data_IF_516353096186
#
_entry.id   IF_516353096186
#
_cell.length_a   1.000
_cell.length_b   1.000
_cell.length_c   1.000
_cell.angle_alpha   90.00
_cell.angle_beta   90.00
_cell.angle_gamma   90.00
#
_symmetry.space_group_name_H-M   'P 1'
#
loop_
_entity.id
_entity.type
_entity.pdbx_description
1 polymer ?
#
# COMPACT_ATOMS: atom_id res chain seq x y z
N UNK A 1 -53.32 -8.09 -14.25
CA UNK A 1 -52.63 -7.41 -13.13
C UNK A 1 -51.14 -7.50 -13.27
N UNK A 2 -50.40 -6.43 -13.10
CA UNK A 2 -49.10 -6.88 -13.34
C UNK A 2 -48.32 -7.23 -12.02
N UNK A 3 -47.84 -7.87 -11.63
CA UNK A 3 -46.79 -7.82 -11.10
C UNK A 3 -45.46 -8.10 -10.54
N UNK A 4 -44.24 -7.52 -11.42
CA UNK A 4 -43.60 -8.66 -11.85
C UNK A 4 -42.15 -7.05 -11.64
N UNK A 5 -42.94 -6.12 -10.33
CA UNK A 5 -41.91 -4.94 -10.67
C UNK A 5 -40.47 -4.71 -9.65
N UNK A 6 -40.99 -5.09 -8.92
CA UNK A 6 -40.14 -4.66 -7.12
C UNK A 6 -39.11 -5.75 -6.85
N UNK A 7 -38.82 -6.71 -7.65
CA UNK A 7 -37.38 -7.74 -7.18
C UNK A 7 -36.02 -7.15 -8.04
N UNK A 8 -36.22 -5.99 -8.51
CA UNK A 8 -35.11 -5.84 -9.21
C UNK A 8 -34.14 -4.33 -8.42
N UNK A 9 -35.35 -4.29 -7.73
CA UNK A 9 -34.22 -2.51 -7.44
C UNK A 9 -33.65 -2.89 -5.72
N UNK A 10 -33.94 -3.79 -5.31
CA UNK A 10 -33.27 -4.42 -4.38
C UNK A 10 -31.71 -4.72 -3.65
N UNK A 11 -31.51 -5.45 -4.94
CA UNK A 11 -30.00 -6.39 -5.36
C UNK A 11 -28.70 -5.20 -5.92
N UNK A 12 -29.23 -3.61 -5.93
CA UNK A 12 -28.14 -2.73 -6.32
C UNK A 12 -27.66 -1.50 -5.04
N UNK A 13 -28.63 -2.14 -4.05
CA UNK A 13 -28.23 -1.44 -2.71
C UNK A 13 -27.23 -2.39 -1.58
N UNK A 14 -26.83 -3.08 -2.06
CA UNK A 14 -25.58 -3.93 -1.27
C UNK A 14 -24.46 -4.15 -1.70
N UNK A 15 -24.36 -2.75 -3.20
CA UNK A 15 -22.74 -2.92 -2.81
C UNK A 15 -22.50 -1.47 -2.51
N UNK A 16 -22.39 -0.65 -1.36
CA UNK A 16 -21.95 -0.03 -1.25
C UNK A 16 -21.46 -0.04 0.45
N UNK A 17 -19.98 -0.04 0.34
CA UNK A 17 -19.50 0.11 1.79
C UNK A 17 -18.16 -0.63 2.55
N UNK A 18 -17.74 -2.05 1.57
CA UNK A 18 -17.11 -2.25 2.02
C UNK A 18 -15.87 -2.08 0.44
N UNK A 19 -15.13 -1.50 1.40
CA UNK A 19 -13.55 -1.18 0.39
C UNK A 19 -13.45 -2.76 0.60
N UNK A 20 -12.88 -3.42 -0.21
CA UNK A 20 -11.78 -4.52 -0.89
C UNK A 20 -10.79 -4.79 0.18
N UNK A 21 -10.69 -5.86 0.78
CA UNK A 21 -9.73 -5.97 1.85
C UNK A 21 -8.01 -5.58 1.33
N UNK A 22 -7.96 -6.00 -0.45
CA UNK A 22 -7.24 -5.61 -0.93
C UNK A 22 -6.78 -4.38 -1.28
N UNK A 23 -7.98 -3.48 -1.46
CA UNK A 23 -7.88 -1.98 -1.92
C UNK A 23 -7.63 -1.30 -0.69
N UNK A 24 -7.95 -1.78 0.69
CA UNK A 24 -7.37 -1.27 1.99
C UNK A 24 -6.32 -1.99 2.22
N UNK A 25 -5.64 -2.97 2.12
CA UNK A 25 -4.24 -3.44 2.44
C UNK A 25 -3.23 -2.89 1.42
N UNK A 26 -3.75 -2.99 0.36
CA UNK A 26 -3.06 -2.29 -0.85
C UNK A 26 -2.73 -0.46 -0.21
N UNK A 27 -3.48 0.05 -0.24
CA UNK A 27 -3.39 1.75 0.26
C UNK A 27 -2.97 1.88 1.65
N UNK A 28 -3.04 0.53 2.28
CA UNK A 28 -2.25 0.97 3.68
C UNK A 28 -0.65 1.07 3.58
N UNK A 29 -0.28 -0.39 2.76
CA UNK A 29 0.98 -0.30 2.29
C UNK A 29 1.69 0.76 1.18
N UNK A 30 0.96 1.67 -0.05
CA UNK A 30 1.39 2.16 -0.09
C UNK A 30 1.57 3.64 0.87
N UNK A 31 1.03 4.08 1.52
CA UNK A 31 0.93 5.12 2.20
C UNK A 31 2.11 5.21 3.26
N UNK A 32 1.98 3.84 3.76
CA UNK A 32 3.23 3.51 4.53
C UNK A 32 4.47 4.27 3.62
N UNK A 33 4.82 3.22 2.79
CA UNK A 33 5.65 3.35 1.90
C UNK A 33 5.99 5.12 1.40
N UNK A 34 5.05 5.83 1.36
CA UNK A 34 5.48 7.14 1.18
C UNK A 34 5.76 7.95 2.59
N UNK A 35 5.15 7.43 3.57
CA UNK A 35 5.47 7.90 4.86
C UNK A 35 6.78 7.10 5.02
N UNK A 36 7.41 7.08 4.99
CA UNK A 36 8.77 6.07 4.81
C UNK A 36 9.76 6.78 4.06
N UNK A 37 9.59 7.15 2.58
CA UNK A 37 9.88 7.56 1.72
C UNK A 37 10.57 9.15 2.15
N UNK A 38 9.58 10.42 2.88
CA UNK A 38 9.50 11.49 3.70
C UNK A 38 11.02 10.94 4.73
N UNK A 39 10.46 10.28 5.56
CA UNK A 39 11.34 9.88 6.63
C UNK A 39 12.28 9.25 6.16
N UNK A 40 12.96 9.05 5.33
CA UNK A 40 14.15 8.64 4.77
C UNK A 40 15.54 8.84 5.83
N UNK A 41 15.67 10.14 5.58
CA UNK A 41 16.77 10.89 6.36
C UNK A 41 16.27 10.50 7.74
N UNK A 42 15.86 10.62 8.62
CA UNK A 42 15.53 10.59 10.04
C UNK A 42 15.98 8.57 9.97
N UNK A 43 15.01 8.24 9.08
CA UNK A 43 15.51 6.83 9.85
C UNK A 43 16.87 6.38 9.81
N UNK A 44 17.71 6.66 8.69
CA UNK A 44 19.15 6.51 8.46
C UNK A 44 19.61 6.98 9.81
N UNK A 45 19.36 8.18 10.33
CA UNK A 45 20.07 8.82 11.05
C UNK A 45 19.83 8.23 12.86
N UNK A 46 18.36 7.72 13.09
CA UNK A 46 18.07 7.51 13.93
C UNK A 46 18.42 5.61 14.44
N UNK A 47 17.99 4.99 13.40
CA UNK A 47 18.30 3.13 13.21
C UNK A 47 19.62 2.76 13.39
N UNK A 48 19.43 1.88 14.23
CA UNK A 48 20.81 1.07 14.41
C UNK A 48 21.39 0.55 13.03
N UNK A 49 20.40 0.22 12.21
CA UNK A 49 20.66 0.05 10.61
C UNK A 49 21.18 0.94 9.75
N UNK A 50 20.54 1.99 9.91
CA UNK A 50 20.35 3.26 9.52
C UNK A 50 22.01 4.15 9.35
N UNK A 51 22.31 3.75 10.43
CA UNK A 51 23.98 4.31 10.87
C UNK A 51 25.08 3.41 10.25
N UNK A 52 24.81 2.04 10.42
CA UNK A 52 25.56 0.76 10.17
C UNK A 52 25.78 1.37 8.33
N UNK A 53 24.19 1.13 7.42
CA UNK A 53 24.43 2.16 6.22
C UNK A 53 25.44 3.07 5.80
N UNK A 54 24.68 3.86 6.55
CA UNK A 54 25.47 5.57 6.48
C UNK A 54 26.85 5.07 6.61
N UNK A 55 27.17 4.16 7.68
CA UNK A 55 29.09 4.61 7.73
C UNK A 55 29.40 3.58 6.27
N UNK A 56 28.83 2.83 5.79
CA UNK A 56 29.10 1.41 4.92
C UNK A 56 29.01 1.52 3.13
N UNK A 57 27.58 3.00 3.18
CA UNK A 57 27.66 3.70 1.34
C UNK A 57 28.08 4.91 1.88
N UNK A 58 28.25 5.70 2.75
CA UNK A 58 27.67 7.51 2.79
C UNK A 58 26.17 7.48 3.29
N UNK A 59 26.06 8.88 3.83
CA UNK A 59 25.05 9.66 4.25
C UNK A 59 23.75 9.19 3.27
N UNK A 60 24.18 9.96 1.84
CA UNK A 60 23.69 10.30 0.83
C UNK A 60 22.90 9.16 -0.13
N UNK A 61 23.87 7.73 0.37
CA UNK A 61 23.77 6.92 -0.65
C UNK A 61 22.94 5.56 0.25
N UNK A 62 22.95 6.18 1.85
CA UNK A 62 22.27 5.21 2.69
C UNK A 62 20.43 5.78 2.44
N UNK A 63 20.39 7.41 2.83
CA UNK A 63 18.94 7.83 2.33
C UNK A 63 18.30 7.49 1.32
N UNK A 64 18.92 7.38 0.19
CA UNK A 64 18.54 6.97 -1.26
C UNK A 64 18.35 5.55 -1.09
N UNK A 65 18.96 4.45 -0.80
CA UNK A 65 18.52 3.53 -0.64
C UNK A 65 17.26 3.04 0.16
N UNK A 66 17.22 3.70 1.47
CA UNK A 66 16.10 3.96 2.39
C UNK A 66 15.15 4.58 1.39
N UNK A 67 14.77 5.15 0.66
CA UNK A 67 14.36 5.75 -0.78
C UNK A 67 13.13 5.15 -1.69
N UNK A 68 14.24 4.04 -1.72
CA UNK A 68 14.52 3.03 -3.14
C UNK A 68 13.41 2.27 -2.85
N UNK A 69 14.18 1.44 -1.83
CA UNK A 69 13.18 0.20 -0.99
C UNK A 69 11.74 1.01 -0.10
N UNK A 70 11.55 1.94 0.49
CA UNK A 70 10.21 2.97 0.20
C UNK A 70 9.39 3.40 -0.24
N UNK A 71 9.90 3.80 -2.15
CA UNK A 71 9.22 3.90 -3.35
C UNK A 71 8.75 2.52 -3.68
N UNK A 72 9.29 1.09 -3.76
CA UNK A 72 9.28 0.03 -3.97
C UNK A 72 7.78 -0.31 -3.35
N UNK A 73 7.97 -0.27 -2.24
CA UNK A 73 6.71 -0.72 -0.98
C UNK A 73 6.01 -0.05 -1.59
N UNK A 74 5.62 1.25 -1.95
CA UNK A 74 4.41 2.13 -2.30
C UNK A 74 3.96 1.72 -3.61
N UNK A 75 4.88 1.54 -4.89
CA UNK A 75 4.83 0.95 -5.98
C UNK A 75 3.75 -0.32 -5.84
N UNK A 76 4.46 -1.52 -5.19
CA UNK A 76 3.88 -2.69 -4.58
C UNK A 76 2.51 -2.76 -4.19
N UNK A 77 2.09 -1.15 -3.31
CA UNK A 77 0.76 -1.13 -2.28
C UNK A 77 -0.33 -0.51 -3.50
N UNK A 78 0.48 0.33 -4.46
CA UNK A 78 -0.56 0.74 -5.09
C UNK A 78 -0.55 -0.57 -6.54
N UNK A 79 -0.23 -1.33 -6.80
CA UNK A 79 -0.03 -2.58 -7.73
C UNK A 79 -1.01 -3.36 -7.00
N UNK A 80 -0.86 -3.71 -5.58
CA UNK A 80 -1.95 -4.43 -5.20
C UNK A 80 -3.91 -3.44 -5.18
N UNK A 81 -3.31 -2.42 -4.65
CA UNK A 81 -4.67 -1.64 -4.59
C UNK A 81 -5.31 -1.76 -6.05
N UNK A 82 -4.76 -1.30 -6.87
CA UNK A 82 -5.06 -1.54 -8.27
C UNK A 82 -5.91 -2.59 -9.38
N UNK A 83 -5.37 -4.02 -7.91
CA UNK A 83 -6.30 -5.41 -8.59
C UNK A 83 -5.43 -5.67 -9.51
N UNK A 84 -4.49 -5.27 -9.96
CA UNK A 84 -3.50 -6.04 -10.99
C UNK A 84 -2.80 -7.30 -10.19
N UNK A 85 -2.69 -7.54 -9.13
CA UNK A 85 -2.30 -8.28 -8.37
C UNK A 85 -3.39 -9.07 -7.76
N UNK A 86 -3.69 -10.44 -8.16
CA UNK A 86 -4.86 -10.90 -7.11
C UNK A 86 -3.90 -11.50 -5.59
N UNK A 87 -4.76 -10.98 -4.84
CA UNK A 87 -3.71 -11.61 -3.26
C UNK A 87 -3.66 -13.22 -3.47
N UNK A 88 -2.63 -14.03 -3.32
CA UNK A 88 -2.66 -15.53 -2.78
C UNK A 88 -3.64 -16.15 -2.53
N UNK A 89 -4.49 -16.25 -2.47
CA UNK A 89 -5.66 -16.86 -1.23
C UNK A 89 -5.08 -18.14 -1.70
N UNK A 90 -4.75 -18.44 -0.03
CA UNK A 90 -4.78 -19.85 0.19
C UNK A 90 -5.90 -20.50 1.16
N UNK A 91 -6.22 -21.71 0.39
CA UNK A 91 -7.31 -22.56 -0.08
C UNK A 91 -7.23 -23.38 2.01
#
# INVERSE_FOLDING_TARGET
>A
MNSGGQTGLRLQREGSGVISQELAMGVAVAAVGLYFTGRAPWIVAETRKGRWLKERLGEAHAIQFVRFVAITFTLLGLLLASGIIEPLRWE
#
